data_IF_314243116072
#
_entry.id   IF_314243116072
#
_cell.length_a   1.000
_cell.length_b   1.000
_cell.length_c   1.000
_cell.angle_alpha   90.00
_cell.angle_beta   90.00
_cell.angle_gamma   90.00
#
_symmetry.space_group_name_H-M   'P 1'
#
loop_
_entity.id
_entity.type
_entity.pdbx_description
1 polymer ?
#
# COMPACT_ATOMS: atom_id res chain seq x y z
N UNK A 1 -57.78 -55.31 19.95
CA UNK A 1 -57.34 -56.31 19.39
C UNK A 1 -56.74 -55.79 18.37
N UNK A 2 -55.58 -56.67 17.93
CA UNK A 2 -54.25 -56.61 18.85
C UNK A 2 -53.26 -55.71 18.10
N UNK A 3 -52.18 -54.81 18.96
CA UNK A 3 -51.03 -55.13 19.48
C UNK A 3 -49.75 -56.00 18.27
N UNK A 4 -48.77 -54.57 18.19
CA UNK A 4 -47.65 -55.24 17.45
C UNK A 4 -47.16 -54.90 16.45
N UNK A 5 -45.93 -53.78 16.26
CA UNK A 5 -44.71 -53.91 16.83
C UNK A 5 -44.29 -52.86 16.80
N UNK A 6 -43.08 -52.30 18.12
CA UNK A 6 -42.23 -51.39 17.75
C UNK A 6 -40.60 -51.82 16.93
N UNK A 7 -40.36 -51.28 16.48
CA UNK A 7 -39.12 -51.01 16.02
C UNK A 7 -38.52 -49.60 15.85
N UNK A 8 -38.10 -49.61 17.16
CA UNK A 8 -36.77 -48.33 17.52
C UNK A 8 -35.44 -48.96 17.00
N UNK A 9 -34.93 -48.09 16.15
CA UNK A 9 -33.37 -48.07 15.89
C UNK A 9 -33.20 -46.36 15.87
N UNK A 10 -32.41 -46.17 16.56
CA UNK A 10 -30.94 -46.03 16.96
C UNK A 10 -29.99 -46.04 16.05
N UNK A 11 -29.75 -44.34 16.22
CA UNK A 11 -27.99 -43.99 15.99
C UNK A 11 -27.12 -43.85 14.54
N UNK A 12 -26.99 -43.21 14.05
CA UNK A 12 -25.93 -42.76 13.15
C UNK A 12 -25.86 -41.54 13.44
N UNK A 13 -25.16 -41.03 14.37
CA UNK A 13 -24.37 -39.80 14.62
C UNK A 13 -22.93 -40.22 13.86
N UNK A 14 -22.47 -39.22 12.89
CA UNK A 14 -21.54 -39.43 11.87
C UNK A 14 -21.13 -37.70 12.44
N UNK A 15 -20.85 -37.25 13.89
CA UNK A 15 -19.47 -36.31 13.40
C UNK A 15 -17.83 -37.18 13.29
N UNK A 16 -17.71 -36.86 12.24
CA UNK A 16 -16.27 -36.90 11.52
C UNK A 16 -16.03 -36.07 10.22
N UNK A 17 -15.43 -35.59 10.33
CA UNK A 17 -14.53 -34.69 11.12
C UNK A 17 -14.33 -33.37 10.30
N UNK A 18 -14.80 -31.96 9.90
CA UNK A 18 -13.68 -30.99 9.93
C UNK A 18 -12.46 -30.89 10.49
N UNK A 19 -11.52 -31.50 9.60
CA UNK A 19 -10.82 -31.27 10.23
C UNK A 19 -9.90 -29.74 9.93
N UNK A 20 -9.77 -29.14 11.47
CA UNK A 20 -9.00 -28.34 11.36
C UNK A 20 -7.41 -28.42 11.33
N UNK A 21 -7.74 -27.70 9.77
CA UNK A 21 -6.23 -26.95 9.53
C UNK A 21 -6.43 -25.74 9.44
N UNK A 22 -7.16 -25.28 10.81
CA UNK A 22 -6.47 -24.17 11.27
C UNK A 22 -4.86 -23.87 10.71
N UNK A 23 -4.62 -23.56 9.86
CA UNK A 23 -3.38 -22.92 9.67
C UNK A 23 -3.62 -21.41 10.43
N UNK A 24 -3.06 -21.56 11.82
CA UNK A 24 -2.82 -19.88 12.53
C UNK A 24 -1.72 -19.34 11.21
N UNK A 25 -2.01 -18.63 10.44
CA UNK A 25 -0.96 -17.32 10.23
C UNK A 25 -0.76 -16.71 11.76
N UNK A 26 0.15 -16.96 12.32
CA UNK A 26 0.79 -16.28 12.90
C UNK A 26 1.28 -15.12 12.73
N UNK A 27 0.23 -13.81 12.87
CA UNK A 27 0.34 -12.72 12.44
C UNK A 27 1.10 -12.03 13.60
N UNK A 28 2.66 -11.89 12.99
CA UNK A 28 3.90 -12.24 13.41
C UNK A 28 4.05 -10.36 14.15
N UNK A 29 4.33 -9.97 15.86
CA UNK A 29 4.74 -8.77 16.33
C UNK A 29 5.69 -8.07 15.71
N UNK A 30 5.68 -6.94 14.49
CA UNK A 30 6.94 -6.59 14.10
C UNK A 30 7.99 -5.82 14.30
N UNK A 31 7.72 -5.72 15.60
CA UNK A 31 9.00 -5.39 16.15
C UNK A 31 9.79 -6.30 17.49
N UNK A 32 9.71 -7.52 17.01
CA UNK A 32 10.44 -8.89 17.87
C UNK A 32 11.91 -9.13 17.46
N UNK A 33 12.23 -8.59 16.21
CA UNK A 33 13.40 -9.12 15.68
C UNK A 33 14.69 -7.96 15.70
N UNK A 34 15.08 -7.19 16.32
CA UNK A 34 15.63 -6.44 16.16
C UNK A 34 17.35 -7.09 17.21
N UNK A 35 16.61 -8.72 17.12
CA UNK A 35 17.97 -9.66 17.69
C UNK A 35 18.60 -10.38 17.11
N UNK A 36 19.69 -10.21 16.02
CA UNK A 36 20.65 -10.79 15.28
C UNK A 36 20.98 -12.31 15.33
N UNK A 37 20.62 -13.25 14.10
CA UNK A 37 21.27 -13.84 13.74
C UNK A 37 21.31 -14.32 12.44
N UNK A 38 22.31 -14.40 11.72
CA UNK A 38 22.81 -15.43 10.30
C UNK A 38 21.85 -16.16 9.93
N UNK A 39 21.28 -16.42 8.77
CA UNK A 39 22.11 -17.02 7.25
C UNK A 39 22.40 -16.35 5.99
N UNK A 40 23.65 -16.44 5.42
CA UNK A 40 23.55 -16.06 4.29
C UNK A 40 22.74 -16.99 3.09
N UNK A 41 21.96 -16.44 2.49
CA UNK A 41 21.55 -17.29 0.98
C UNK A 41 21.98 -16.17 -0.10
N UNK A 42 23.32 -15.91 -0.64
CA UNK A 42 23.38 -14.91 -1.90
C UNK A 42 22.71 -16.10 -3.01
N UNK A 43 21.56 -15.80 -3.33
CA UNK A 43 20.98 -16.28 -4.39
C UNK A 43 20.43 -15.27 -4.88
N UNK A 44 21.44 -15.41 -6.07
CA UNK A 44 20.76 -13.74 -7.21
C UNK A 44 19.43 -13.92 -7.72
N UNK A 45 18.83 -12.87 -7.47
CA UNK A 45 17.65 -12.66 -7.53
C UNK A 45 17.80 -12.80 -9.59
N UNK A 46 16.89 -13.28 -10.11
CA UNK A 46 16.22 -13.74 -11.02
C UNK A 46 15.34 -11.80 -11.62
N UNK A 47 16.39 -11.47 -12.36
CA UNK A 47 15.84 -9.90 -13.02
C UNK A 47 13.70 -9.98 -13.38
N UNK A 48 13.21 -9.59 -12.90
CA UNK A 48 11.82 -9.29 -13.04
C UNK A 48 11.27 -8.30 -14.17
N UNK A 49 11.25 -8.69 -14.89
CA UNK A 49 11.44 -8.27 -16.05
C UNK A 49 9.64 -8.56 -16.61
N UNK A 50 9.14 -8.11 -16.74
CA UNK A 50 7.58 -8.34 -16.66
C UNK A 50 7.00 -6.95 -17.93
N UNK A 51 6.45 -7.37 -18.84
CA UNK A 51 5.87 -6.75 -19.64
C UNK A 51 4.95 -5.87 -19.58
N UNK A 52 5.01 -4.44 -19.55
CA UNK A 52 4.17 -3.51 -19.29
C UNK A 52 4.09 -1.93 -19.60
N UNK A 53 3.10 -0.97 -19.70
CA UNK A 53 3.30 0.04 -20.12
C UNK A 53 3.23 0.89 -19.40
N UNK A 54 3.57 0.63 -17.83
CA UNK A 54 3.55 1.43 -16.48
C UNK A 54 4.50 1.26 -15.85
N UNK A 55 5.33 1.73 -15.07
CA UNK A 55 6.20 1.71 -14.29
C UNK A 55 6.48 2.05 -12.90
N UNK A 56 6.40 1.84 -11.80
CA UNK A 56 6.50 2.37 -10.46
C UNK A 56 8.19 1.76 -10.03
N UNK A 57 8.43 2.90 -9.88
CA UNK A 57 9.77 3.27 -9.37
C UNK A 57 9.99 4.24 -8.23
N UNK A 58 10.77 3.87 -7.87
CA UNK A 58 10.85 4.54 -5.77
C UNK A 58 12.62 4.79 -6.05
N UNK A 59 12.57 6.29 -5.18
CA UNK A 59 13.82 7.20 -5.10
C UNK A 59 14.99 6.06 -4.20
N UNK A 60 13.95 5.79 -3.21
CA UNK A 60 15.15 4.89 -2.24
C UNK A 60 15.06 2.95 -2.86
N UNK A 61 14.72 3.04 -4.34
CA UNK A 61 14.95 1.76 -5.29
C UNK A 61 14.19 0.46 -5.48
N UNK A 62 14.32 -0.21 -6.08
CA UNK A 62 12.95 -1.21 -6.78
C UNK A 62 13.67 -2.53 -6.72
N UNK A 63 13.41 -3.94 -6.83
CA UNK A 63 13.14 -5.05 -7.25
C UNK A 63 13.60 -4.82 -8.78
N UNK A 64 15.40 -5.93 -8.66
CA UNK A 64 15.82 -5.56 -10.03
C UNK A 64 14.60 -5.90 -11.05
N UNK A 65 15.12 -5.80 -12.58
CA UNK A 65 13.93 -6.06 -13.04
C UNK A 65 12.69 -5.17 -13.34
N UNK A 66 12.09 -4.67 -12.08
CA UNK A 66 10.93 -3.74 -12.16
C UNK A 66 11.15 -2.24 -12.92
N UNK A 67 12.83 -2.05 -12.90
CA UNK A 67 13.09 -0.29 -13.50
C UNK A 67 13.73 -0.73 -14.72
N UNK A 68 13.74 -1.55 -15.21
CA UNK A 68 13.87 -1.82 -16.72
C UNK A 68 12.66 -1.75 -17.89
N UNK A 69 13.20 -1.03 -18.18
CA UNK A 69 12.59 -0.76 -20.03
C UNK A 69 13.00 -1.78 -20.86
N UNK A 70 12.14 -2.73 -21.30
CA UNK A 70 12.16 -3.57 -22.86
C UNK A 70 11.55 -3.28 -23.58
N UNK A 71 11.88 -3.08 -24.83
CA UNK A 71 10.73 -2.97 -26.06
C UNK A 71 10.53 -4.46 -26.40
N UNK A 72 8.80 -4.70 -26.52
CA UNK A 72 8.13 -5.75 -26.99
C UNK A 72 7.40 -5.47 -28.26
N UNK A 73 7.11 -6.51 -28.93
CA UNK A 73 6.29 -6.34 -30.25
C UNK A 73 4.75 -6.94 -29.78
N UNK A 74 4.48 -6.77 -30.67
CA UNK A 74 2.94 -7.20 -30.49
C UNK A 74 2.18 -8.65 -29.98
N UNK A 75 2.97 -9.43 -30.11
CA UNK A 75 3.39 -10.88 -29.38
C UNK A 75 4.39 -10.88 -28.54
N UNK A 76 4.45 -10.04 -27.63
CA UNK A 76 5.06 -9.98 -26.16
C UNK A 76 6.70 -10.71 -26.59
N UNK A 77 6.82 -10.13 -27.58
CA UNK A 77 8.48 -10.96 -27.76
C UNK A 77 9.54 -9.95 -27.54
N UNK A 78 10.88 -10.11 -27.46
CA UNK A 78 11.72 -8.91 -27.07
C UNK A 78 12.04 -8.24 -28.55
N UNK A 79 11.98 -7.09 -29.09
CA UNK A 79 12.39 -6.84 -30.10
C UNK A 79 13.64 -6.27 -30.28
N UNK A 80 14.84 -6.79 -31.11
CA UNK A 80 16.10 -6.69 -31.87
C UNK A 80 16.40 -5.33 -32.38
N UNK A 81 16.92 -5.01 -31.72
CA UNK A 81 17.74 -3.36 -32.69
C UNK A 81 18.93 -3.42 -32.42
N UNK A 82 19.93 -4.65 -33.00
CA UNK A 82 20.73 -4.77 -32.79
C UNK A 82 21.61 -4.25 -34.08
N UNK A 83 21.11 -4.15 -34.92
CA UNK A 83 21.16 -3.50 -36.52
C UNK A 83 20.19 -1.93 -36.82
N UNK A 84 19.48 -1.18 -35.38
CA UNK A 84 18.79 0.17 -35.63
C UNK A 84 19.58 0.78 -34.15
N UNK A 85 19.24 2.50 -34.51
CA UNK A 85 19.37 3.13 -33.38
C UNK A 85 18.36 3.29 -32.59
N UNK A 86 18.35 3.05 -31.19
CA UNK A 86 17.18 2.85 -30.15
C UNK A 86 17.60 4.04 -29.43
N UNK A 87 16.30 5.57 -29.40
CA UNK A 87 16.82 6.20 -28.41
C UNK A 87 15.80 7.06 -27.22
N UNK A 88 15.72 7.40 -26.28
CA UNK A 88 14.48 7.58 -26.05
C UNK A 88 14.51 8.89 -25.38
N UNK A 89 13.52 9.45 -25.44
CA UNK A 89 13.13 10.84 -24.93
C UNK A 89 12.16 10.85 -23.62
N UNK A 90 12.28 11.64 -22.38
CA UNK A 90 11.33 11.71 -21.27
C UNK A 90 10.55 13.46 -21.35
N UNK A 91 9.55 13.51 -21.15
CA UNK A 91 8.64 15.01 -21.02
C UNK A 91 9.10 15.44 -19.56
N UNK A 92 9.88 14.54 -18.93
CA UNK A 92 10.59 16.02 -17.90
C UNK A 92 11.19 15.12 -17.24
N UNK A 93 12.45 15.71 -15.88
CA UNK A 93 13.42 15.55 -15.61
C UNK A 93 13.11 14.27 -14.34
N UNK A 94 11.79 14.12 -14.16
CA UNK A 94 11.75 13.21 -12.83
C UNK A 94 12.62 12.05 -12.62
N UNK A 95 12.79 11.43 -14.12
CA UNK A 95 13.92 10.19 -14.11
C UNK A 95 15.42 10.20 -14.96
N UNK A 96 16.58 9.62 -14.94
CA UNK A 96 16.89 9.48 -16.13
C UNK A 96 17.45 8.24 -16.52
N UNK A 97 17.03 7.72 -18.07
CA UNK A 97 17.13 6.41 -18.76
C UNK A 97 18.90 6.13 -18.78
N UNK A 98 19.52 4.96 -18.61
CA UNK A 98 20.51 4.70 -18.41
C UNK A 98 21.25 3.25 -18.88
N UNK A 99 21.61 2.70 -19.30
CA UNK A 99 22.25 1.72 -20.26
C UNK A 99 21.64 0.55 -19.39
N UNK A 100 21.05 -0.70 -19.61
CA UNK A 100 20.86 -1.97 -18.79
C UNK A 100 21.43 -2.43 -18.42
N UNK A 101 22.12 -3.23 -17.12
CA UNK A 101 22.67 -3.94 -16.59
C UNK A 101 23.47 -4.60 -17.28
N UNK A 102 24.59 -5.08 -17.57
CA UNK A 102 25.23 -6.18 -18.53
C UNK A 102 25.63 -5.92 -20.33
N UNK A 103 24.70 -4.34 -20.68
CA UNK A 103 24.85 -3.90 -21.77
C UNK A 103 25.56 -2.94 -22.04
N UNK A 104 26.21 -2.89 -23.11
CA UNK A 104 27.22 -1.81 -23.53
C UNK A 104 25.91 -0.15 -24.55
N UNK A 105 25.10 -0.36 -24.49
CA UNK A 105 23.93 0.46 -24.78
C UNK A 105 22.19 0.37 -25.18
N UNK A 106 21.55 0.99 -25.58
CA UNK A 106 20.40 0.93 -25.49
C UNK A 106 19.74 -0.34 -26.72
N UNK A 107 20.60 -0.35 -27.67
CA UNK A 107 20.23 -1.13 -28.88
C UNK A 107 20.78 -2.64 -28.57
N UNK A 108 21.55 -2.83 -27.75
CA UNK A 108 22.16 -4.11 -27.65
C UNK A 108 21.12 -4.99 -26.36
N UNK A 109 20.63 -3.60 -25.42
CA UNK A 109 19.90 -4.41 -24.33
C UNK A 109 18.21 -4.55 -24.70
N UNK A 110 17.91 -3.72 -26.23
CA UNK A 110 16.68 -3.29 -26.52
C UNK A 110 15.94 -2.58 -25.30
N UNK A 111 16.55 -1.38 -24.52
CA UNK A 111 15.77 -1.22 -23.53
C UNK A 111 16.39 0.38 -23.09
N UNK A 112 16.58 0.41 -21.58
CA UNK A 112 16.68 0.95 -20.68
C UNK A 112 16.56 1.22 -19.00
N UNK A 113 17.29 0.99 -18.40
CA UNK A 113 16.91 0.83 -17.00
C UNK A 113 16.53 2.66 -16.54
N UNK A 114 15.39 2.74 -15.77
CA UNK A 114 14.78 4.06 -15.42
C UNK A 114 15.50 4.25 -13.87
N UNK A 115 16.21 5.23 -13.87
CA UNK A 115 16.58 5.30 -12.64
C UNK A 115 15.94 7.13 -12.06
N UNK A 116 15.48 6.82 -10.86
CA UNK A 116 14.36 8.44 -10.25
C UNK A 116 15.26 8.85 -9.99
N UNK A 117 15.00 10.36 -10.36
CA UNK A 117 15.47 11.31 -9.45
C UNK A 117 14.34 12.05 -8.35
N UNK A 118 13.81 12.38 -8.90
CA UNK A 118 12.38 13.08 -8.55
C UNK A 118 11.32 12.65 -8.31
N UNK A 119 10.03 12.69 -7.09
CA UNK A 119 9.00 12.29 -7.39
C UNK A 119 8.30 13.07 -8.54
N UNK A 120 7.02 12.61 -8.98
CA UNK A 120 6.23 12.92 -10.00
C UNK A 120 5.67 11.41 -11.10
N UNK A 121 4.93 11.95 -12.32
CA UNK A 121 4.94 10.98 -12.99
C UNK A 121 5.45 11.29 -14.57
N UNK A 122 5.87 10.79 -15.29
CA UNK A 122 6.70 11.40 -16.88
C UNK A 122 6.56 9.99 -17.69
N UNK A 123 6.29 10.76 -19.13
CA UNK A 123 6.10 9.71 -20.18
C UNK A 123 7.45 9.40 -20.89
N UNK A 124 7.71 8.07 -20.92
CA UNK A 124 9.04 8.02 -21.80
C UNK A 124 8.62 7.53 -23.54
N UNK A 125 9.10 8.34 -24.41
CA UNK A 125 8.85 7.75 -26.04
C UNK A 125 9.80 7.05 -26.28
N UNK A 126 9.99 6.10 -27.04
CA UNK A 126 11.33 5.53 -27.76
C UNK A 126 11.43 6.14 -29.40
N UNK A 127 12.34 6.27 -30.07
CA UNK A 127 12.52 6.32 -31.51
C UNK A 127 13.50 5.27 -31.99
N UNK A 128 13.34 4.65 -32.92
CA UNK A 128 13.49 3.63 -33.68
C UNK A 128 14.41 4.58 -35.06
N UNK A 129 15.23 4.63 -36.10
CA UNK A 129 15.90 4.98 -36.76
C UNK A 129 15.20 6.70 -36.63
N UNK A 130 15.34 7.25 -35.76
CA UNK A 130 14.75 8.62 -35.62
C UNK A 130 13.01 9.07 -35.47
N UNK A 131 12.15 7.97 -35.83
CA UNK A 131 10.71 7.52 -35.67
C UNK A 131 10.74 7.45 -34.28
N UNK A 132 9.39 7.92 -33.46
CA UNK A 132 8.62 7.45 -32.53
C UNK A 132 8.24 6.37 -32.80
N UNK A 133 7.98 5.53 -31.81
CA UNK A 133 7.44 4.62 -31.76
C UNK A 133 6.19 4.32 -31.25
N UNK A 134 5.78 3.69 -31.51
CA UNK A 134 3.98 3.90 -31.30
C UNK A 134 3.67 3.80 -29.73
N UNK A 135 4.28 2.88 -28.82
CA UNK A 135 4.29 2.73 -27.48
C UNK A 135 4.58 3.75 -26.56
N UNK A 136 4.08 4.16 -25.22
CA UNK A 136 4.42 5.03 -24.51
C UNK A 136 4.67 4.63 -23.20
N UNK A 137 5.21 4.83 -22.22
CA UNK A 137 5.85 3.88 -21.05
C UNK A 137 5.87 5.19 -20.08
N UNK A 138 4.46 5.19 -19.67
CA UNK A 138 4.53 6.04 -18.06
C UNK A 138 4.99 5.26 -16.95
N UNK A 139 6.07 6.13 -16.29
CA UNK A 139 6.80 6.17 -15.19
C UNK A 139 6.50 6.76 -13.65
N UNK A 140 6.21 6.46 -12.87
CA UNK A 140 5.58 6.90 -11.69
C UNK A 140 6.63 7.08 -10.67
N UNK A 141 6.94 7.68 -10.03
CA UNK A 141 7.37 8.31 -8.52
C UNK A 141 6.98 8.49 -7.64
N UNK A 142 6.46 7.71 -6.86
CA UNK A 142 5.94 8.61 -5.68
C UNK A 142 6.92 9.09 -4.54
N UNK A 143 5.82 10.00 -3.64
CA UNK A 143 6.87 10.57 -2.38
C UNK A 143 7.05 9.46 -2.10
N UNK A 144 8.90 8.87 -1.19
CA UNK A 144 9.27 8.14 -0.05
C UNK A 144 8.91 8.23 0.91
N UNK A 145 8.13 9.11 1.69
CA UNK A 145 7.51 9.33 2.33
C UNK A 145 6.15 8.62 2.72
N UNK A 146 5.12 8.67 1.80
CA UNK A 146 4.16 7.55 1.54
C UNK A 146 4.46 6.47 2.00
N UNK A 147 5.78 5.63 1.05
CA UNK A 147 6.27 4.43 1.13
C UNK A 147 6.61 4.15 2.28
N UNK A 148 7.43 4.73 3.03
CA UNK A 148 7.90 5.03 4.48
C UNK A 148 6.75 4.76 5.82
N UNK A 149 5.54 5.64 5.63
CA UNK A 149 4.48 5.39 6.20
C UNK A 149 3.81 3.86 6.16
N UNK A 150 3.85 3.81 5.08
CA UNK A 150 3.30 2.48 4.88
C UNK A 150 3.70 0.94 5.31
N UNK A 151 5.21 1.15 5.28
CA UNK A 151 6.03 -0.02 5.98
C UNK A 151 5.90 0.22 7.34
N UNK A 152 5.58 1.25 7.88
CA UNK A 152 6.18 1.45 9.42
C UNK A 152 4.39 1.28 9.75
N UNK A 153 3.32 1.56 9.11
CA UNK A 153 1.72 1.39 10.03
C UNK A 153 1.47 0.09 9.69
N UNK A 154 2.00 -0.69 8.55
CA UNK A 154 1.24 -1.88 8.16
C UNK A 154 1.97 -3.13 7.49
N UNK A 155 3.56 -2.84 7.75
CA UNK A 155 4.68 -3.79 6.97
C UNK A 155 3.44 -5.47 7.22
N UNK A 156 3.21 -5.91 8.27
CA UNK A 156 2.76 -7.17 7.99
C UNK A 156 1.50 -7.88 7.47
N UNK A 157 0.16 -6.61 7.19
CA UNK A 157 -0.76 -6.94 6.51
C UNK A 157 -0.33 -6.51 5.18
N UNK A 158 0.77 -5.64 4.92
CA UNK A 158 0.78 -5.25 3.35
C UNK A 158 2.04 -6.73 2.67
N UNK A 159 3.06 -7.17 3.61
CA UNK A 159 3.15 -8.59 3.21
C UNK A 159 2.45 -9.45 2.77
N UNK A 160 1.41 -9.87 3.76
CA UNK A 160 0.44 -10.81 3.72
C UNK A 160 -0.42 -10.88 2.43
N UNK A 161 -0.99 -9.64 1.88
CA UNK A 161 -1.54 -9.43 0.94
C UNK A 161 -1.02 -9.29 -0.29
N UNK A 162 0.01 -9.19 -0.40
CA UNK A 162 1.46 -9.70 -1.81
C UNK A 162 1.39 -10.74 -2.33
N UNK A 163 1.02 -10.63 -3.72
CA UNK A 163 1.13 -11.51 -4.59
C UNK A 163 2.94 -11.61 -5.33
N UNK A 164 3.42 -12.77 -4.99
CA UNK A 164 4.51 -12.86 -5.32
C UNK A 164 4.95 -13.75 -6.42
N UNK A 165 5.32 -13.29 -7.80
CA UNK A 165 5.46 -13.97 -8.93
C UNK A 165 6.68 -14.13 -9.60
N UNK A 166 7.65 -15.00 -9.70
CA UNK A 166 9.12 -15.06 -10.02
C UNK A 166 9.75 -14.40 -9.24
N UNK A 167 9.35 -15.03 -7.81
CA UNK A 167 10.34 -14.01 -6.80
C UNK A 167 10.70 -12.73 -6.56
N UNK A 168 9.67 -11.88 -6.88
CA UNK A 168 9.16 -10.41 -6.69
C UNK A 168 7.56 -10.04 -6.89
N UNK A 169 7.02 -9.22 -6.17
CA UNK A 169 5.66 -8.51 -6.30
C UNK A 169 5.48 -8.66 -7.81
N UNK A 170 4.71 -8.99 -7.98
CA UNK A 170 3.66 -9.03 -9.13
C UNK A 170 3.19 -7.68 -9.64
N UNK A 171 2.94 -7.06 -10.76
CA UNK A 171 2.58 -5.66 -11.61
C UNK A 171 1.12 -6.02 -11.10
N UNK A 172 0.37 -6.99 -11.01
CA UNK A 172 -1.17 -6.95 -11.17
C UNK A 172 -1.53 -7.28 -9.33
N UNK A 173 -0.33 -7.07 -8.32
CA UNK A 173 -0.49 -7.40 -7.15
C UNK A 173 -1.15 -6.22 -6.16
N UNK A 174 -2.27 -6.59 -5.69
CA UNK A 174 -3.16 -5.54 -4.68
C UNK A 174 -3.12 -5.65 -3.52
N UNK A 175 -2.97 -4.18 -2.10
CA UNK A 175 -2.79 -4.46 -1.07
C UNK A 175 -4.12 -3.54 -0.27
N UNK A 176 -5.63 -4.86 -0.38
CA UNK A 176 -6.42 -3.31 0.20
C UNK A 176 -5.79 -3.05 1.96
N UNK A 177 -5.25 -3.41 2.42
CA UNK A 177 -4.51 -2.69 3.49
C UNK A 177 -3.62 -1.37 3.21
N UNK A 178 -2.20 -1.55 2.29
CA UNK A 178 -1.70 -0.47 2.00
C UNK A 178 -2.79 0.68 1.21
N UNK A 179 -3.65 0.24 0.24
CA UNK A 179 -4.51 1.22 -0.55
C UNK A 179 -5.34 2.00 0.49
N UNK A 180 -5.86 1.58 1.35
CA UNK A 180 -6.91 2.12 2.24
C UNK A 180 -6.02 3.19 3.19
N UNK A 181 -5.31 3.03 3.69
CA UNK A 181 -4.01 3.77 4.47
C UNK A 181 -3.19 4.71 3.58
N UNK A 182 -2.99 4.35 2.25
CA UNK A 182 -2.35 5.43 1.30
C UNK A 182 -3.63 6.59 0.78
N UNK A 183 -4.72 5.86 0.84
CA UNK A 183 -6.03 6.75 0.52
C UNK A 183 -6.35 7.97 1.65
N UNK A 184 -6.64 7.54 2.74
CA UNK A 184 -6.04 8.44 4.22
C UNK A 184 -5.31 9.49 3.66
N UNK A 185 -3.79 9.28 3.66
CA UNK A 185 -2.69 10.29 3.12
C UNK A 185 -3.31 11.09 1.87
N UNK A 186 -3.73 10.88 1.41
CA UNK A 186 -3.99 11.62 -0.08
C UNK A 186 -5.55 12.38 -0.01
N UNK A 187 -6.61 11.91 0.54
CA UNK A 187 -7.73 12.76 1.46
C UNK A 187 -7.29 13.66 2.29
N UNK A 188 -6.07 13.63 3.09
CA UNK A 188 -5.91 14.87 3.84
C UNK A 188 -5.57 16.12 2.83
N UNK A 189 -4.46 15.50 2.08
CA UNK A 189 -3.84 15.79 0.90
C UNK A 189 -5.15 16.91 0.20
N UNK A 190 -5.68 16.36 -0.43
CA UNK A 190 -6.71 16.43 -0.96
C UNK A 190 -7.91 17.56 -0.75
N UNK A 191 -7.85 17.09 0.88
CA UNK A 191 -8.84 18.36 1.53
C UNK A 191 -8.45 19.53 1.72
N UNK A 192 -6.98 19.51 2.20
CA UNK A 192 -6.02 20.91 2.06
C UNK A 192 -6.00 21.33 0.59
N UNK A 193 -5.90 20.82 -0.35
CA UNK A 193 -5.61 21.51 -1.83
C UNK A 193 -7.43 21.33 -2.29
N UNK A 194 -8.41 21.36 -1.71
CA UNK A 194 -9.65 21.84 -1.81
C UNK A 194 -9.98 23.00 -0.76
N UNK A 195 -9.27 23.21 -0.28
CA UNK A 195 -9.29 24.62 0.74
C UNK A 195 -9.35 24.58 2.17
N UNK A 196 -9.15 23.38 2.74
CA UNK A 196 -9.38 23.49 3.91
C UNK A 196 -7.78 23.91 4.74
N UNK A 197 -8.35 24.56 6.10
CA UNK A 197 -6.78 24.89 7.29
C UNK A 197 -5.96 23.83 7.16
N UNK A 198 -4.41 23.97 6.91
CA UNK A 198 -3.38 23.27 7.44
C UNK A 198 -3.63 22.80 9.01
N UNK A 199 -4.25 23.67 9.53
CA UNK A 199 -4.34 23.35 10.91
C UNK A 199 -5.11 22.42 11.33
N UNK A 200 -5.92 21.55 10.36
CA UNK A 200 -6.79 20.68 10.55
C UNK A 200 -5.92 18.94 10.60
N UNK A 201 -5.34 18.97 9.95
CA UNK A 201 -3.98 18.24 10.07
C UNK A 201 -2.75 18.25 10.72
N UNK A 202 -2.39 19.69 11.18
CA UNK A 202 -1.11 20.08 11.65
C UNK A 202 -0.27 20.08 10.78
N UNK A 203 -0.51 20.89 9.82
CA UNK A 203 0.33 20.35 8.12
C UNK A 203 1.61 21.91 8.57
N UNK A 204 2.45 21.90 8.34
CA UNK A 204 3.32 23.16 8.20
C UNK A 204 3.60 23.68 6.68
N UNK A 205 3.15 24.99 6.97
CA UNK A 205 2.14 25.20 4.85
C UNK A 205 4.02 25.68 4.41
N UNK A 206 4.84 25.95 5.51
CA UNK A 206 6.37 26.26 4.27
C UNK A 206 6.94 24.74 4.04
N UNK A 207 6.62 23.63 4.64
CA UNK A 207 6.56 22.50 4.22
C UNK A 207 6.49 22.75 2.80
N UNK A 208 4.66 22.51 2.93
CA UNK A 208 3.75 22.34 2.41
C UNK A 208 4.49 23.06 0.84
N UNK A 209 4.58 24.51 0.78
CA UNK A 209 4.78 25.46 -0.50
C UNK A 209 6.41 24.89 -0.84
N UNK A 210 7.32 23.89 -0.15
CA UNK A 210 7.97 23.96 -0.49
C UNK A 210 8.59 23.22 -2.04
N UNK A 211 8.06 22.42 -2.63
CA UNK A 211 8.20 21.40 -3.45
C UNK A 211 7.38 21.04 -3.81
N UNK A 212 5.84 20.87 -4.18
CA UNK A 212 4.75 20.12 -4.84
C UNK A 212 5.42 19.14 -6.18
N UNK A 213 4.97 17.85 -6.09
CA UNK A 213 3.60 17.35 -5.34
C UNK A 213 4.05 16.47 -4.09
N UNK A 214 5.73 16.47 -4.16
CA UNK A 214 6.01 15.67 -2.83
C UNK A 214 6.00 16.46 -1.39
N UNK A 215 6.12 17.71 -1.66
CA UNK A 215 5.56 18.38 -0.40
C UNK A 215 4.52 18.62 0.23
N UNK A 216 3.61 18.36 -0.50
CA UNK A 216 2.20 17.58 0.64
C UNK A 216 1.94 16.81 1.10
N UNK A 217 2.44 15.51 0.94
CA UNK A 217 2.90 14.78 1.21
C UNK A 217 3.35 14.66 2.07
N UNK A 218 4.28 14.93 2.15
CA UNK A 218 5.49 15.27 3.73
C UNK A 218 4.95 15.93 4.42
N UNK A 219 4.46 16.93 4.10
CA UNK A 219 4.04 18.33 4.75
C UNK A 219 2.74 17.62 6.06
N UNK A 220 2.09 16.15 5.33
CA UNK A 220 0.83 15.70 5.71
C UNK A 220 1.80 14.42 6.79
N UNK A 221 2.79 13.55 6.22
CA UNK A 221 3.45 12.91 6.91
C UNK A 221 3.73 13.23 8.44
N UNK A 222 4.98 14.16 7.89
CA UNK A 222 5.20 14.60 8.81
C UNK A 222 5.17 15.54 10.21
N UNK A 223 3.80 15.86 9.93
CA UNK A 223 3.05 16.63 10.97
C UNK A 223 3.33 16.79 12.33
N UNK A 224 3.57 17.30 13.02
CA UNK A 224 3.99 17.22 14.44
C UNK A 224 3.43 18.61 15.40
N UNK A 225 2.81 18.42 16.38
CA UNK A 225 2.45 19.32 17.24
C UNK A 225 3.18 19.04 18.72
N UNK A 226 3.99 19.60 18.97
CA UNK A 226 4.54 19.53 20.84
C UNK A 226 4.69 18.09 21.16
N UNK A 227 5.29 17.21 20.37
CA UNK A 227 5.60 15.57 20.23
C UNK A 227 4.56 15.08 19.75
N UNK A 228 3.16 15.51 19.31
CA UNK A 228 2.06 14.70 19.06
C UNK A 228 1.81 14.53 17.54
N UNK A 229 2.46 13.77 16.87
CA UNK A 229 2.61 13.26 15.49
C UNK A 229 1.23 12.54 15.17
N UNK A 230 0.73 12.50 13.65
CA UNK A 230 -0.37 12.02 12.53
C UNK A 230 -0.26 10.69 12.31
N UNK A 231 1.35 10.30 12.67
CA UNK A 231 1.20 8.63 12.05
C UNK A 231 2.27 8.10 13.35
N UNK A 232 2.25 6.93 13.94
CA UNK A 232 2.52 6.27 14.68
C UNK A 232 4.09 5.94 14.42
N UNK A 233 4.69 5.43 13.21
CA UNK A 233 6.07 5.28 12.72
C UNK A 233 7.22 7.12 12.73
N UNK A 234 6.47 8.04 12.72
CA UNK A 234 7.05 9.19 12.35
C UNK A 234 7.40 9.89 14.06
N UNK A 235 7.11 9.46 15.12
CA UNK A 235 7.38 9.37 16.42
C UNK A 235 8.91 9.01 16.73
N UNK A 236 10.04 9.47 17.14
CA UNK A 236 10.74 9.02 17.45
C UNK A 236 10.91 7.42 18.72
N UNK A 237 9.93 7.83 19.66
CA UNK A 237 9.73 7.02 20.69
C UNK A 237 8.90 5.44 20.36
N UNK A 238 8.39 5.91 18.75
CA UNK A 238 7.51 4.85 18.45
C UNK A 238 8.40 3.26 18.03
N UNK A 239 7.99 2.12 18.25
CA UNK A 239 8.76 0.55 18.06
C UNK A 239 8.94 0.71 16.64
N UNK A 240 7.80 1.47 15.86
CA UNK A 240 8.33 1.15 14.18
C UNK A 240 8.79 2.26 13.34
N UNK A 241 9.69 3.15 14.06
CA UNK A 241 9.97 4.39 13.73
C UNK A 241 11.17 3.69 13.32
N UNK A 242 11.97 2.76 13.65
CA UNK A 242 13.05 2.16 13.13
C UNK A 242 12.87 1.69 11.70
N UNK A 243 11.39 0.87 11.06
CA UNK A 243 11.27 0.72 10.18
C UNK A 243 11.05 1.32 9.05
N UNK A 244 10.09 2.74 9.72
CA UNK A 244 10.04 3.81 8.91
C UNK A 244 11.01 4.86 8.25
N UNK A 245 12.47 4.68 9.27
CA UNK A 245 13.76 4.96 8.66
C UNK A 245 14.37 4.42 7.21
N UNK A 246 14.17 2.42 8.22
CA UNK A 246 15.10 1.98 7.24
C UNK A 246 14.25 2.01 5.80
N UNK A 247 12.87 2.25 5.31
CA UNK A 247 12.45 2.09 4.29
C UNK A 247 12.54 3.52 3.59
N UNK A 248 13.74 3.99 3.96
CA UNK A 248 14.23 5.09 3.00
C UNK A 248 14.87 4.83 1.61
N UNK A 249 15.21 3.10 2.07
CA UNK A 249 15.74 2.81 1.31
C UNK A 249 15.76 1.15 1.31
N UNK A 250 15.23 0.73 -0.27
CA UNK A 250 15.06 -0.83 -0.25
C UNK A 250 16.18 -1.54 -0.12
N UNK A 251 17.80 -1.14 -0.08
CA UNK A 251 19.01 -2.11 -0.14
C UNK A 251 19.29 -2.11 1.54
N UNK A 252 18.93 -1.52 2.28
CA UNK A 252 18.25 -1.52 3.95
C UNK A 252 17.85 -3.25 4.42
N UNK A 253 17.25 -3.49 3.55
CA UNK A 253 16.41 -5.15 4.07
C UNK A 253 17.05 -5.75 3.13
N UNK A 254 17.47 -6.94 4.32
CA UNK A 254 17.80 -7.85 3.67
C UNK A 254 17.10 -9.09 4.22
N UNK A 255 16.20 -9.24 4.59
CA UNK A 255 14.72 -10.06 5.22
C UNK A 255 14.16 -10.35 3.93
N UNK A 256 13.28 -11.46 3.13
CA UNK A 256 12.66 -11.27 2.12
C UNK A 256 11.04 -10.97 2.66
N UNK A 257 10.55 -11.19 3.89
CA UNK A 257 9.14 -10.31 4.18
C UNK A 257 9.21 -8.75 3.76
N UNK A 258 10.46 -8.29 4.45
CA UNK A 258 10.52 -6.41 4.36
C UNK A 258 11.00 -6.12 2.96
N UNK A 259 11.84 -7.16 2.24
CA UNK A 259 11.93 -6.58 0.38
C UNK A 259 10.01 -7.07 -0.14
N UNK A 260 9.81 -8.15 0.40
CA UNK A 260 8.36 -8.19 -0.42
C UNK A 260 7.48 -7.30 -0.09
N UNK A 261 7.49 -6.18 1.28
CA UNK A 261 6.30 -5.51 1.80
C UNK A 261 6.93 -4.46 0.81
N UNK A 262 8.38 -3.82 0.87
CA UNK A 262 8.20 -2.96 0.28
C UNK A 262 8.21 -2.82 -1.04
N UNK A 263 8.35 -3.77 -1.38
CA UNK A 263 8.23 -3.93 -2.92
C UNK A 263 6.66 -3.68 -3.23
N UNK A 264 5.91 -4.19 -2.60
CA UNK A 264 4.34 -4.32 -2.31
C UNK A 264 4.01 -2.64 -2.20
N UNK A 265 4.49 -2.03 -1.03
CA UNK A 265 4.14 -1.08 -0.75
C UNK A 265 4.56 0.20 -2.37
N UNK A 266 5.81 0.00 -3.11
CA UNK A 266 6.11 1.20 -4.13
C UNK A 266 4.55 1.04 -4.89
N UNK A 267 4.26 -0.59 -5.33
CA UNK A 267 3.40 -0.55 -6.53
C UNK A 267 1.88 0.24 -5.83
N UNK A 268 2.16 0.32 -4.37
CA UNK A 268 0.59 0.56 -3.64
C UNK A 268 0.84 2.24 -3.61
N UNK A 269 2.12 3.06 -3.27
CA UNK A 269 2.31 4.25 -3.35
C UNK A 269 2.46 4.73 -4.69
N UNK A 270 2.84 4.35 -6.05
CA UNK A 270 2.39 4.60 -7.00
C UNK A 270 1.54 5.08 -8.13
N UNK A 271 0.42 3.91 -7.42
CA UNK A 271 -0.83 3.82 -7.82
C UNK A 271 -2.00 4.87 -6.85
N UNK A 272 -1.45 4.94 -6.12
CA UNK A 272 -2.39 6.37 -5.35
C UNK A 272 -1.95 7.56 -5.73
N UNK A 273 -0.41 7.43 -6.15
CA UNK A 273 0.29 8.94 -6.17
C UNK A 273 -0.49 9.00 -7.95
N UNK A 274 0.07 8.11 -8.62
CA UNK A 274 -0.28 8.67 -10.26
C UNK A 274 -1.51 7.65 -10.95
N UNK A 275 -2.01 6.90 -10.39
CA UNK A 275 -2.72 6.29 -11.16
C UNK A 275 -4.31 6.52 -10.03
N UNK A 276 -5.33 7.11 -10.91
CA UNK A 276 -6.96 7.87 -10.59
C UNK A 276 -7.41 6.63 -9.73
N UNK A 277 -7.19 5.98 -8.87
CA UNK A 277 -7.71 4.22 -8.91
C UNK A 277 -9.05 5.05 -7.69
N UNK A 278 -9.68 3.93 -7.20
CA UNK A 278 -10.79 4.77 -6.85
C UNK A 278 -10.52 4.40 -4.98
N UNK A 279 -10.91 5.59 -4.40
CA UNK A 279 -11.02 5.74 -2.91
C UNK A 279 -11.64 4.28 -1.94
N UNK A 280 -10.82 3.33 -1.85
CA UNK A 280 -11.68 2.40 -0.86
C UNK A 280 -12.31 2.48 0.31
N UNK A 281 -11.86 3.62 1.26
CA UNK A 281 -12.52 4.15 2.38
C UNK A 281 -13.64 5.54 1.97
N UNK A 282 -13.45 5.66 0.45
CA UNK A 282 -14.85 6.57 0.26
C UNK A 282 -14.56 7.94 1.46
N UNK A 283 -13.13 8.85 0.84
CA UNK A 283 -13.07 9.94 1.92
C UNK A 283 -12.77 9.80 2.82
N UNK A 284 -12.44 8.67 3.88
CA UNK A 284 -11.62 8.79 5.14
C UNK A 284 -10.51 9.70 5.21
N UNK A 285 -10.32 10.16 6.36
CA UNK A 285 -9.19 11.53 7.21
C UNK A 285 -8.47 10.82 8.23
N UNK A 286 -8.78 9.64 8.74
CA UNK A 286 -8.21 9.30 9.78
C UNK A 286 -8.60 7.75 9.78
N UNK A 287 -7.34 7.29 10.83
CA UNK A 287 -7.67 5.20 10.88
C UNK A 287 -6.94 4.70 12.46
N UNK A 288 -7.77 4.00 12.50
CA UNK A 288 -6.71 3.07 13.91
C UNK A 288 -6.95 2.01 13.98
N UNK A 289 -6.52 1.54 14.71
CA UNK A 289 -6.23 -0.16 15.39
C UNK A 289 -7.54 0.04 16.52
N UNK A 290 -9.06 -0.56 16.50
CA UNK A 290 -9.49 -0.43 17.93
C UNK A 290 -8.77 -1.70 19.03
N UNK A 291 -9.31 -1.26 20.22
CA UNK A 291 -8.84 -2.12 21.39
C UNK A 291 -10.33 -3.26 21.35
N UNK A 292 -10.08 -4.13 22.20
CA UNK A 292 -11.17 -5.36 21.77
C UNK A 292 -12.77 -4.77 22.55
N UNK A 293 -12.60 -4.06 23.54
CA UNK A 293 -13.79 -3.59 23.97
C UNK A 293 -14.35 -2.62 23.06
N UNK A 294 -13.45 -1.81 21.93
CA UNK A 294 -13.62 -0.99 20.60
C UNK A 294 -14.67 -1.93 19.88
N UNK A 295 -14.18 -3.18 19.68
CA UNK A 295 -14.15 -3.81 18.81
C UNK A 295 -15.84 -4.52 18.42
N UNK A 296 -15.72 -4.89 20.20
CA UNK A 296 -17.48 -5.43 20.13
C UNK A 296 -18.75 -4.54 20.34
N UNK A 297 -18.02 -3.14 20.77
CA UNK A 297 -19.21 -1.80 20.75
C UNK A 297 -19.58 -1.60 19.03
N UNK A 298 -18.55 -1.39 18.31
CA UNK A 298 -18.92 -1.26 17.10
C UNK A 298 -19.11 -2.84 16.09
N UNK A 299 -19.21 -3.63 16.71
CA UNK A 299 -19.86 -4.72 16.17
C UNK A 299 -21.40 -4.62 16.30
N UNK A 300 -21.48 -4.31 17.74
CA UNK A 300 -22.85 -4.04 18.10
C UNK A 300 -22.97 -2.55 17.40
N UNK A 301 -22.76 -1.66 17.58
CA UNK A 301 -23.26 -0.40 16.51
C UNK A 301 -23.76 -0.38 15.15
N UNK A 302 -22.98 -1.72 14.44
CA UNK A 302 -23.02 -1.66 13.04
C UNK A 302 -24.34 -2.75 13.14
N UNK A 303 -24.67 -3.72 13.82
CA UNK A 303 -25.62 -4.66 13.67
C UNK A 303 -27.02 -3.77 14.36
N UNK A 304 -27.16 -2.97 15.14
CA UNK A 304 -27.87 -2.18 15.23
C UNK A 304 -28.60 -1.03 15.04
N UNK A 305 -27.62 -0.53 13.38
CA UNK A 305 -27.66 0.50 12.72
C UNK A 305 -28.12 1.92 13.62
N UNK A 306 -26.84 2.55 14.48
CA UNK A 306 -27.10 3.71 15.25
C UNK A 306 -26.74 4.38 14.66
N UNK A 307 -27.55 5.54 14.29
CA UNK A 307 -27.33 6.89 14.16
C UNK A 307 -26.07 7.80 14.67
N UNK A 308 -25.69 7.15 15.80
CA UNK A 308 -24.76 7.85 16.46
C UNK A 308 -23.27 7.10 17.35
N UNK A 309 -22.11 7.28 17.38
CA UNK A 309 -21.27 6.27 17.67
C UNK A 309 -21.35 6.59 19.62
N UNK A 310 -21.41 5.35 20.06
CA UNK A 310 -20.69 5.24 21.36
C UNK A 310 -19.78 5.89 21.65
N UNK A 311 -19.56 6.13 23.05
CA UNK A 311 -18.23 6.68 23.67
C UNK A 311 -17.40 5.73 23.74
N UNK A 312 -18.24 4.46 24.07
CA UNK A 312 -16.78 3.35 24.29
C UNK A 312 -16.57 2.81 22.83
N UNK A 313 -17.28 2.98 21.93
CA UNK A 313 -16.90 2.30 20.66
C UNK A 313 -15.37 3.22 20.38
N UNK A 314 -15.24 4.36 20.61
CA UNK A 314 -13.93 5.30 20.42
C UNK A 314 -14.08 6.93 20.25
N UNK A 315 -13.22 7.13 19.51
CA UNK A 315 -13.37 8.56 19.04
C UNK A 315 -14.52 8.65 17.79
N UNK A 316 -15.62 9.88 18.15
CA UNK A 316 -16.53 10.27 17.69
C UNK A 316 -16.82 11.58 17.17
N UNK A 317 -17.96 12.25 16.66
CA UNK A 317 -17.48 13.35 16.41
C UNK A 317 -17.20 14.15 17.43
N UNK A 318 -17.06 14.19 18.85
CA UNK A 318 -16.24 15.22 19.55
C UNK A 318 -14.74 15.29 19.53
N UNK A 319 -14.12 13.71 18.76
CA UNK A 319 -12.88 14.15 18.68
C UNK A 319 -12.30 14.77 17.27
N UNK A 320 -13.31 14.87 16.17
CA UNK A 320 -13.34 14.79 14.91
C UNK A 320 -14.28 16.33 15.01
N UNK A 321 -14.55 17.28 15.57
CA UNK A 321 -15.38 18.67 15.31
C UNK A 321 -15.53 18.90 13.73
N UNK A 322 -14.24 19.08 13.07
CA UNK A 322 -14.50 20.08 11.90
C UNK A 322 -15.16 18.92 10.92
N UNK A 323 -15.26 17.28 11.53
CA UNK A 323 -15.73 16.16 10.25
C UNK A 323 -17.24 15.97 10.92
N UNK A 324 -17.68 16.51 11.75
CA UNK A 324 -19.15 15.92 12.17
C UNK A 324 -20.23 16.05 10.92
N UNK A 325 -20.62 14.87 10.83
CA UNK A 325 -21.02 13.95 11.41
C UNK A 325 -20.16 13.23 11.30
N UNK A 326 -19.05 12.28 12.31
CA UNK A 326 -18.19 11.00 11.71
C UNK A 326 -19.17 9.48 11.36
N UNK A 327 -18.93 8.76 10.64
CA UNK A 327 -18.57 7.55 10.45
C UNK A 327 -17.31 6.91 10.31
N UNK A 328 -17.50 5.24 11.49
CA UNK A 328 -16.40 4.56 11.27
C UNK A 328 -17.09 3.25 10.23
N UNK A 329 -15.83 3.45 9.50
CA UNK A 329 -15.91 2.27 8.60
C UNK A 329 -14.95 1.13 8.99
N UNK A 330 -15.81 0.05 8.67
CA UNK A 330 -14.74 -1.07 9.18
C UNK A 330 -14.85 -1.92 7.56
N UNK A 331 -13.29 -2.24 7.50
CA UNK A 331 -13.16 -2.48 6.06
C UNK A 331 -13.37 -3.94 6.10
N UNK A 332 -14.39 -4.79 4.80
CA UNK A 332 -14.22 -6.13 4.83
C UNK A 332 -13.03 -6.79 4.31
N UNK A 333 -12.14 -5.69 3.36
CA UNK A 333 -11.13 -6.77 2.66
C UNK A 333 -9.49 -6.71 3.40
N UNK A 334 -10.09 -6.16 4.20
CA UNK A 334 -8.72 -5.37 5.07
C UNK A 334 -8.63 -6.78 6.68
N UNK A 335 -7.14 -7.10 6.36
CA UNK A 335 -6.88 -8.58 7.32
C UNK A 335 -7.18 -8.34 8.19
N UNK A 336 -7.61 -9.17 9.47
CA UNK A 336 -8.07 -8.93 10.73
C UNK A 336 -6.72 -9.30 11.45
N UNK A 337 -6.97 -8.48 12.79
CA UNK A 337 -5.55 -9.20 14.24
C UNK A 337 -6.03 -10.65 14.01
N UNK A 338 -4.74 -11.51 14.74
CA UNK A 338 -4.90 -12.56 14.99
C UNK A 338 -5.82 -12.75 16.15
N UNK A 339 -6.32 -12.02 16.68
CA UNK A 339 -7.57 -12.17 17.98
C UNK A 339 -8.76 -12.03 17.21
N UNK A 340 -8.79 -11.93 15.98
CA UNK A 340 -9.93 -11.57 15.10
C UNK A 340 -10.40 -10.34 15.10
N UNK A 341 -10.40 -8.95 15.98
CA UNK A 341 -10.11 -7.63 15.51
C UNK A 341 -10.16 -7.20 14.02
N UNK A 342 -10.60 -6.02 13.56
CA UNK A 342 -10.35 -5.19 12.57
C UNK A 342 -8.95 -4.69 12.81
N UNK A 343 -7.71 -5.04 12.01
CA UNK A 343 -6.54 -4.21 12.15
C UNK A 343 -6.93 -2.80 12.19
N UNK A 344 -7.49 -2.26 11.08
CA UNK A 344 -7.95 -0.68 10.97
C UNK A 344 -9.37 -0.50 11.21
N UNK A 345 -10.08 0.37 11.77
CA UNK A 345 -11.14 0.95 11.29
C UNK A 345 -10.93 2.83 11.14
N UNK A 346 -12.00 3.15 9.71
CA UNK A 346 -11.26 4.29 8.98
C UNK A 346 -12.53 5.17 9.66
N UNK A 347 -12.10 6.68 9.80
CA UNK A 347 -13.22 7.51 10.13
C UNK A 347 -13.46 8.63 8.72
N UNK A 348 -14.35 8.68 8.66
CA UNK A 348 -14.96 9.64 7.54
C UNK A 348 -16.22 10.53 7.70
N UNK A 349 -16.49 11.36 6.84
CA UNK A 349 -17.99 12.36 7.19
C UNK A 349 -18.66 11.55 6.67
N UNK A 350 -20.00 11.27 6.73
CA UNK A 350 -21.14 11.11 6.75
C UNK A 350 -22.21 12.21 6.24
N UNK A 351 -23.56 11.13 5.56
CA UNK A 351 -24.88 11.97 5.91
C UNK A 351 -25.67 12.01 7.30
N UNK A 352 -26.41 12.68 7.59
CA UNK A 352 -27.03 12.60 8.74
C UNK A 352 -27.99 11.58 9.11
N UNK A 353 -28.55 10.72 7.15
CA UNK A 353 -29.46 9.93 7.61
C UNK A 353 -28.59 8.13 7.33
N UNK A 354 -27.36 8.23 7.24
CA UNK A 354 -26.12 7.18 7.36
C UNK A 354 -25.88 6.67 8.80
N UNK A 355 -25.77 5.41 8.95
CA UNK A 355 -25.63 4.69 10.31
C UNK A 355 -24.20 5.38 10.78
N UNK A 356 -24.10 5.27 12.04
CA UNK A 356 -22.65 5.61 12.94
C UNK A 356 -21.37 4.85 12.44
N UNK A 357 -21.60 3.64 12.13
CA UNK A 357 -21.10 2.68 11.64
C UNK A 357 -21.19 1.83 10.53
N UNK A 358 -20.76 1.43 9.31
CA UNK A 358 -20.59 0.99 8.01
C UNK A 358 -19.39 -0.30 7.72
N UNK A 359 -20.01 -1.30 7.04
CA UNK A 359 -18.92 -2.46 6.61
C UNK A 359 -19.50 -1.68 5.36
N UNK A 360 -19.18 -1.17 4.68
CA UNK A 360 -19.70 -0.51 3.29
C UNK A 360 -19.00 0.65 2.93
N UNK A 361 -17.96 0.74 1.82
CA UNK A 361 -17.23 1.95 1.36
C UNK A 361 -18.37 2.56 0.47
#
# INVERSE_FOLDING_TARGET
>A
MGQGKKVIKVMAVIVLGLFMASCSADYWNPTKWFDSNDSDSSESADDAVEATSTYSVALGGVARGRDELVVYDDEENVVDFSDHSLTFETNNDNIVLVVREGFDDYMSGSGARISPQKVGTTIIRYFVDGVEGEDRYKVIVPPQSLIQILMGEAIGQIYSEAQVADWSVGLSSDSPTGNALAYVVKNRVDLIDAGQPFSLFIVDENVWDSNSPASHWDAVITAESSGTYQFSPVDPENESNKLYLASASRDNFTQNEYLVAYDQTVLTAAKIFGIDAADPTNGAFAFRTPTAGQTECLAETLKLGLAYLPYECGPGDESYPAFKPVQVLIHPSIALLSDGRPSFVFYRNRAEDEPAVTNAP
#
